data_IF_299947198141
#
_entry.id   IF_299947198141
#
_cell.length_a   1.000
_cell.length_b   1.000
_cell.length_c   1.000
_cell.angle_alpha   90.00
_cell.angle_beta   90.00
_cell.angle_gamma   90.00
#
_symmetry.space_group_name_H-M   'P 1'
#
loop_
_entity.id
_entity.type
_entity.pdbx_description
1 polymer ?
#
# COMPACT_ATOMS: atom_id res chain seq x y z
N UNK A 1 -13.16 -20.89 0.81
CA UNK A 1 -12.48 -19.09 0.73
C UNK A 1 -12.95 -17.77 0.26
N UNK A 2 -13.41 -18.56 -1.02
CA UNK A 2 -13.78 -17.38 -1.88
C UNK A 2 -15.39 -17.22 -1.79
N UNK A 3 -16.25 -17.32 -0.92
CA UNK A 3 -17.46 -17.09 -0.31
C UNK A 3 -17.25 -15.84 0.59
N UNK A 4 -16.52 -15.57 1.27
CA UNK A 4 -16.71 -14.63 2.47
C UNK A 4 -16.69 -13.07 2.01
N UNK A 5 -15.89 -13.44 0.51
CA UNK A 5 -15.32 -11.65 0.56
C UNK A 5 -16.40 -11.35 -1.35
N UNK A 6 -17.03 -11.75 -1.37
CA UNK A 6 -18.02 -11.70 -2.85
C UNK A 6 -19.47 -10.74 -2.58
N UNK A 7 -18.95 -9.30 -3.30
CA UNK A 7 -19.97 -8.91 -3.20
C UNK A 7 -19.96 -7.57 -1.72
N UNK A 8 -19.10 -7.91 -1.07
CA UNK A 8 -18.56 -7.28 -0.21
C UNK A 8 -18.27 -5.55 -0.70
N UNK A 9 -17.66 -5.74 -1.73
CA UNK A 9 -17.22 -4.72 -2.37
C UNK A 9 -18.17 -4.00 -3.58
N UNK A 10 -19.50 -4.30 -4.19
CA UNK A 10 -20.50 -4.33 -4.21
C UNK A 10 -21.11 -2.46 -5.23
N UNK A 11 -20.72 -1.89 -6.01
CA UNK A 11 -21.11 -0.81 -6.40
C UNK A 11 -19.15 0.11 -6.18
N UNK A 12 -18.57 -0.15 -5.10
CA UNK A 12 -17.25 0.90 -4.40
C UNK A 12 -16.68 0.97 -5.66
N UNK A 13 -16.46 2.70 -5.30
CA UNK A 13 -14.88 3.10 -6.14
C UNK A 13 -13.49 2.55 -5.56
N UNK A 14 -12.46 2.51 -5.61
CA UNK A 14 -11.07 1.86 -5.05
C UNK A 14 -10.77 3.24 -5.87
N UNK A 15 -9.37 3.65 -5.10
CA UNK A 15 -8.14 4.45 -5.15
C UNK A 15 -6.34 2.97 -4.87
N UNK A 16 -5.87 2.68 -6.00
CA UNK A 16 -5.30 2.11 -5.10
C UNK A 16 -3.55 2.62 -5.69
N UNK A 17 -3.02 3.43 -4.93
CA UNK A 17 -1.77 3.74 -5.54
C UNK A 17 -0.28 2.62 -5.45
N UNK A 18 0.37 2.43 -6.62
CA UNK A 18 1.13 1.19 -6.89
C UNK A 18 0.98 0.39 -6.79
N UNK A 19 -0.03 0.07 -7.80
CA UNK A 19 -1.03 -1.07 -8.00
C UNK A 19 -0.74 -1.85 -9.25
N UNK A 20 0.57 -1.40 -9.58
CA UNK A 20 0.94 -2.03 -11.09
C UNK A 20 1.64 -3.51 -10.81
N UNK A 21 2.08 -3.29 -9.69
CA UNK A 21 2.71 -5.05 -9.17
C UNK A 21 2.51 -5.66 -7.53
N UNK A 22 3.05 -6.28 -7.83
CA UNK A 22 3.28 -6.93 -6.13
C UNK A 22 2.06 -6.86 -5.03
N UNK A 23 1.86 -6.45 -4.07
CA UNK A 23 0.80 -6.09 -2.97
C UNK A 23 -0.14 -5.35 -3.31
N UNK A 24 0.22 -4.17 -4.31
CA UNK A 24 -0.78 -3.12 -4.48
C UNK A 24 -1.16 -3.90 -5.97
N UNK A 25 -1.07 -4.71 -6.52
CA UNK A 25 -1.85 -5.70 -7.62
C UNK A 25 -2.73 -6.64 -6.83
N UNK A 26 -2.65 -7.46 -6.25
CA UNK A 26 -3.31 -8.53 -5.14
C UNK A 26 -4.39 -7.39 -4.59
N UNK A 27 -4.22 -6.37 -4.05
CA UNK A 27 -5.13 -5.57 -3.73
C UNK A 27 -6.57 -5.43 -4.88
N UNK A 28 -5.74 -4.10 -5.51
CA UNK A 28 -6.46 -4.21 -6.98
C UNK A 28 -7.52 -5.13 -7.37
N UNK A 29 -6.57 -6.34 -7.40
CA UNK A 29 -7.61 -7.91 -8.28
C UNK A 29 -8.67 -8.39 -7.07
N UNK A 30 -8.09 -8.10 -5.76
CA UNK A 30 -9.00 -8.80 -4.68
C UNK A 30 -10.25 -7.66 -4.97
N UNK A 31 -9.99 -6.55 -4.84
CA UNK A 31 -11.42 -5.40 -5.17
C UNK A 31 -12.15 -5.93 -6.10
N UNK A 32 -11.70 -5.96 -7.41
CA UNK A 32 -12.53 -6.21 -8.43
C UNK A 32 -13.04 -7.47 -8.58
N UNK A 33 -12.62 -8.38 -7.79
CA UNK A 33 -13.84 -9.89 -7.12
C UNK A 33 -14.37 -10.07 -6.08
N UNK A 34 -14.47 -8.77 -5.32
CA UNK A 34 -14.73 -8.04 -4.10
C UNK A 34 -16.31 -7.57 -4.50
N UNK A 35 -15.91 -7.12 -5.88
CA UNK A 35 -17.26 -6.03 -6.72
C UNK A 35 -17.32 -5.12 -6.94
N UNK A 36 -16.01 -4.65 -6.54
CA UNK A 36 -16.04 -3.19 -6.70
C UNK A 36 -16.21 -2.27 -8.22
N UNK A 37 -17.05 -1.61 -8.19
CA UNK A 37 -17.60 -0.78 -9.39
C UNK A 37 -16.58 -0.34 -10.32
N UNK A 38 -15.21 0.31 -9.69
CA UNK A 38 -14.01 0.71 -10.41
C UNK A 38 -12.96 0.63 -9.34
N UNK A 39 -11.70 -0.06 -9.89
CA UNK A 39 -10.34 0.38 -9.54
C UNK A 39 -9.06 1.50 -10.25
N UNK A 40 -9.24 2.55 -9.86
CA UNK A 40 -8.14 3.32 -10.36
C UNK A 40 -6.77 2.75 -9.59
N UNK A 41 -6.24 2.35 -10.48
CA UNK A 41 -4.90 1.66 -10.33
C UNK A 41 -3.37 2.83 -10.91
N UNK A 42 -2.76 3.05 -9.82
CA UNK A 42 -1.63 4.03 -10.46
C UNK A 42 -0.07 3.13 -10.69
N UNK A 43 0.65 3.44 -11.71
CA UNK A 43 1.97 3.39 -11.41
C UNK A 43 3.10 4.14 -12.30
N UNK A 44 4.07 4.55 -12.19
CA UNK A 44 5.00 5.38 -12.87
C UNK A 44 5.36 4.89 -14.41
N UNK A 45 5.74 3.51 -14.44
CA UNK A 45 5.71 3.04 -15.60
C UNK A 45 4.14 2.53 -16.74
N UNK A 46 4.42 2.82 -17.27
CA UNK A 46 3.15 2.60 -17.93
C UNK A 46 2.77 1.51 -18.90
N UNK A 47 4.02 0.57 -19.51
CA UNK A 47 4.25 -0.32 -19.70
C UNK A 47 3.66 -1.46 -18.66
N UNK A 48 4.32 -1.44 -17.24
CA UNK A 48 3.96 -2.35 -16.52
C UNK A 48 2.21 -2.21 -16.19
N UNK A 49 2.03 -0.75 -15.72
CA UNK A 49 0.75 -0.69 -15.50
C UNK A 49 -0.38 -1.08 -16.84
N UNK A 50 0.00 -0.87 -17.89
CA UNK A 50 -0.74 -1.53 -19.08
C UNK A 50 -1.09 -2.79 -18.69
N UNK A 51 -0.20 -3.64 -18.59
CA UNK A 51 0.12 -4.52 -18.51
C UNK A 51 -0.71 -5.58 -17.06
N UNK A 52 -0.74 -4.66 -16.39
CA UNK A 52 -1.59 -4.89 -15.32
C UNK A 52 -2.99 -4.57 -15.36
N UNK A 53 -3.10 -3.83 -15.68
CA UNK A 53 -4.46 -3.24 -16.28
C UNK A 53 -5.16 -4.71 -17.60
N UNK A 54 -4.64 -5.08 -17.96
CA UNK A 54 -5.25 -5.78 -19.02
C UNK A 54 -5.37 -7.56 -18.29
N UNK A 55 -4.48 -7.50 -16.85
CA UNK A 55 -4.36 -8.55 -16.44
C UNK A 55 -5.58 -8.84 -15.21
N UNK A 56 -6.06 -7.58 -14.74
CA UNK A 56 -6.97 -7.06 -13.44
C UNK A 56 -8.43 -6.57 -14.66
N UNK A 57 -8.32 -6.50 -15.65
CA UNK A 57 -9.54 -6.63 -16.24
C UNK A 57 -10.94 -5.81 -16.33
N UNK A 58 -12.00 -5.83 -16.33
CA UNK A 58 -12.99 -5.18 -16.23
C UNK A 58 -13.07 -4.57 -15.12
N UNK A 59 -13.59 -3.43 -14.83
CA UNK A 59 -13.52 -2.50 -13.63
C UNK A 59 -12.00 -1.68 -13.38
N UNK A 60 -11.00 -2.42 -13.59
CA UNK A 60 -9.36 -1.86 -13.57
C UNK A 60 -9.28 -0.39 -14.73
N UNK A 61 -8.74 0.57 -13.72
CA UNK A 61 -8.55 1.96 -14.80
C UNK A 61 -7.64 2.50 -14.49
N UNK A 62 -6.10 2.35 -15.21
CA UNK A 62 -4.88 2.78 -15.09
C UNK A 62 -5.12 4.26 -15.18
N UNK A 63 -3.67 4.84 -14.49
CA UNK A 63 -3.34 6.32 -14.91
C UNK A 63 -1.98 6.28 -14.11
N UNK A 64 -1.35 6.72 -15.16
CA UNK A 64 0.36 6.34 -15.11
C UNK A 64 0.34 8.08 -13.87
N UNK A 65 1.12 7.49 -12.54
CA UNK A 65 1.33 8.90 -11.75
C UNK A 65 2.21 8.42 -11.07
N UNK A 66 3.07 9.59 -10.58
CA UNK A 66 4.39 9.22 -9.68
C UNK A 66 3.79 10.35 -8.22
N UNK A 67 3.43 9.29 -7.23
CA UNK A 67 3.36 10.14 -5.97
C UNK A 67 3.82 11.09 -5.25
N UNK A 68 5.47 11.37 -5.74
CA UNK A 68 6.49 12.42 -5.52
C UNK A 68 6.21 13.25 -6.17
N UNK A 69 5.16 13.63 -6.97
CA UNK A 69 4.47 15.02 -8.24
C UNK A 69 3.47 15.12 -7.61
N UNK A 70 3.16 16.05 -6.93
CA UNK A 70 1.92 16.97 -6.89
C UNK A 70 1.08 16.58 -8.42
N UNK A 71 1.72 17.48 -9.26
CA UNK A 71 0.93 17.88 -10.21
C UNK A 71 0.25 16.25 -11.02
N UNK A 72 0.78 15.60 -11.14
CA UNK A 72 0.20 13.67 -10.85
C UNK A 72 -0.75 13.66 -9.88
N UNK A 73 -1.05 13.73 -8.96
CA UNK A 73 -2.12 13.19 -8.22
C UNK A 73 -3.57 14.06 -8.53
N UNK A 74 -2.57 15.26 -8.64
CA UNK A 74 -3.99 16.95 -9.39
C UNK A 74 -4.40 16.33 -10.59
N UNK A 75 -3.76 15.36 -11.30
CA UNK A 75 -4.76 15.04 -12.26
C UNK A 75 -5.06 13.53 -12.05
N UNK A 76 -4.77 12.73 -11.18
CA UNK A 76 -5.59 11.78 -10.89
C UNK A 76 -6.74 12.20 -10.49
N UNK A 77 -7.03 13.36 -9.31
CA UNK A 77 -8.60 13.77 -8.75
C UNK A 77 -8.97 13.77 -10.21
N UNK A 78 -8.73 14.98 -10.93
CA UNK A 78 -9.26 15.95 -11.98
C UNK A 78 -10.09 14.36 -12.80
N UNK A 79 -9.07 13.77 -13.09
CA UNK A 79 -9.54 12.31 -13.75
C UNK A 79 -10.83 11.49 -13.11
N UNK A 80 -10.94 11.43 -11.87
CA UNK A 80 -12.03 11.03 -10.82
C UNK A 80 -13.56 11.72 -10.87
N UNK A 81 -12.68 13.12 -11.23
CA UNK A 81 -13.98 13.78 -11.19
C UNK A 81 -14.53 14.00 -12.28
N UNK A 82 -13.71 13.79 -13.43
CA UNK A 82 -14.03 14.25 -15.02
C UNK A 82 -15.24 12.42 -15.02
N UNK A 83 -14.69 11.88 -14.25
CA UNK A 83 -15.51 10.27 -14.60
C UNK A 83 -16.89 10.58 -13.87
N UNK A 84 -17.52 11.65 -13.15
CA UNK A 84 -18.47 11.21 -12.16
C UNK A 84 -18.28 10.71 -10.89
N UNK A 85 -17.18 10.49 -10.57
CA UNK A 85 -16.87 9.34 -9.24
C UNK A 85 -16.34 9.97 -8.10
N UNK A 86 -17.09 9.41 -6.72
CA UNK A 86 -16.70 9.68 -5.78
C UNK A 86 -15.96 8.50 -5.05
N UNK A 87 -14.88 8.26 -4.69
CA UNK A 87 -14.11 7.23 -4.10
C UNK A 87 -14.86 6.63 -2.71
N UNK A 88 -14.41 5.34 -2.54
CA UNK A 88 -15.11 4.71 -1.47
C UNK A 88 -13.98 4.37 -0.33
N UNK A 89 -12.53 4.06 -1.25
CA UNK A 89 -12.08 3.14 0.00
C UNK A 89 -10.22 3.76 -1.22
N UNK A 90 -9.59 4.40 -0.33
CA UNK A 90 -8.10 4.29 -0.98
C UNK A 90 -7.07 3.65 -0.06
N UNK A 91 -6.52 3.52 -0.84
CA UNK A 91 -5.30 2.36 -0.79
C UNK A 91 -3.83 3.17 -1.02
N UNK A 92 -2.85 4.02 -0.15
CA UNK A 92 -1.87 4.51 -0.15
C UNK A 92 -1.09 3.28 -0.15
N UNK A 93 -0.72 2.86 -1.29
CA UNK A 93 0.43 1.78 -1.33
C UNK A 93 2.22 1.77 -2.00
N UNK A 94 1.70 2.86 -2.92
CA UNK A 94 3.15 3.41 -3.52
C UNK A 94 4.46 3.16 -3.27
N UNK A 95 5.43 2.68 -2.80
CA UNK A 95 6.80 2.50 -2.16
C UNK A 95 7.44 2.23 -2.65
N UNK A 96 8.99 2.93 -2.05
CA UNK A 96 10.04 2.04 -2.76
C UNK A 96 11.16 1.36 -0.97
N UNK A 97 11.63 0.08 -1.23
CA UNK A 97 12.89 0.44 -0.50
C UNK A 97 14.01 0.27 -0.76
N UNK A 98 14.60 0.93 -0.75
CA UNK A 98 16.75 0.90 -1.09
C UNK A 98 17.15 0.60 0.00
N UNK A 99 18.58 0.14 0.65
CA UNK A 99 19.45 -0.40 1.42
C UNK A 99 20.18 1.41 1.25
N UNK A 100 20.43 1.25 2.63
CA UNK A 100 22.03 2.34 2.93
C UNK A 100 22.10 1.95 4.06
N UNK A 101 23.33 2.43 4.07
CA UNK A 101 24.71 2.45 4.92
C UNK A 101 24.75 3.68 5.69
N UNK A 102 24.63 3.75 6.89
CA UNK A 102 24.78 4.47 7.80
C UNK A 102 26.23 4.96 7.68
N UNK A 103 26.14 6.52 7.53
CA UNK A 103 27.31 7.10 7.54
C UNK A 103 28.15 6.91 5.40
N UNK A 104 27.47 6.55 5.10
CA UNK A 104 27.35 6.43 3.72
C UNK A 104 26.58 7.06 2.63
N UNK A 105 24.87 7.29 3.50
CA UNK A 105 23.86 7.79 2.46
C UNK A 105 24.01 8.84 2.21
N UNK A 106 23.99 9.38 0.64
CA UNK A 106 23.36 10.27 -0.17
C UNK A 106 22.20 10.76 0.24
N UNK A 107 22.51 12.26 0.17
CA UNK A 107 20.91 12.96 0.30
C UNK A 107 19.89 12.77 -1.23
N UNK A 108 20.16 12.80 -2.44
CA UNK A 108 19.72 12.06 -3.19
C UNK A 108 18.58 10.48 -3.04
N UNK A 109 19.12 9.83 -2.20
CA UNK A 109 18.89 8.24 -1.78
C UNK A 109 18.06 9.09 -0.40
N UNK A 110 18.01 9.47 0.57
CA UNK A 110 17.18 9.99 1.35
C UNK A 110 16.21 10.66 0.77
N UNK A 111 16.00 11.71 0.37
CA UNK A 111 14.87 12.39 -0.54
C UNK A 111 14.04 11.61 -1.36
N UNK A 112 14.52 10.86 -2.33
CA UNK A 112 13.86 10.02 -3.17
C UNK A 112 12.96 9.27 -2.03
N UNK A 113 13.80 8.41 -0.98
CA UNK A 113 12.79 7.07 -0.26
C UNK A 113 11.94 8.51 0.42
N UNK A 114 11.71 9.20 0.83
CA UNK A 114 11.08 10.39 1.56
C UNK A 114 10.16 10.91 0.97
N UNK A 115 10.57 11.35 -0.29
CA UNK A 115 9.06 11.70 -1.47
C UNK A 115 8.69 10.85 -2.05
N UNK A 116 8.99 9.51 -1.66
CA UNK A 116 7.62 8.72 -2.54
C UNK A 116 7.22 8.22 -0.97
N UNK A 117 7.76 7.91 -0.39
CA UNK A 117 7.19 6.87 1.27
C UNK A 117 6.37 7.27 2.10
N UNK A 118 7.16 9.18 2.11
CA UNK A 118 6.35 9.84 3.20
C UNK A 118 5.21 11.15 2.62
N UNK A 119 6.33 11.27 1.60
CA UNK A 119 5.31 13.31 1.30
C UNK A 119 4.31 12.35 0.12
N UNK A 120 4.67 11.73 -0.52
CA UNK A 120 3.58 10.89 -1.72
C UNK A 120 2.66 9.77 -1.01
N UNK A 121 2.81 9.77 0.04
CA UNK A 121 1.29 8.89 0.82
C UNK A 121 0.77 10.21 1.38
N UNK A 122 1.33 11.04 2.45
CA UNK A 122 0.73 12.59 2.60
C UNK A 122 -0.25 13.65 1.97
N UNK A 123 0.66 13.49 0.62
CA UNK A 123 -0.28 14.24 -0.30
C UNK A 123 -1.20 13.45 -1.17
N UNK A 124 -0.89 12.11 -1.38
CA UNK A 124 -1.80 11.04 -2.29
C UNK A 124 -3.19 11.14 -1.15
N UNK A 125 -2.99 11.20 0.36
CA UNK A 125 -4.71 11.63 0.90
C UNK A 125 -4.62 12.92 1.01
N UNK A 126 -4.18 13.84 0.68
CA UNK A 126 -4.70 15.33 1.01
C UNK A 126 -5.11 15.67 -0.44
N UNK A 127 -4.57 15.42 -1.18
CA UNK A 127 -4.87 15.66 -2.24
C UNK A 127 -6.50 15.28 -3.21
N UNK A 128 -6.78 13.59 -2.73
CA UNK A 128 -7.69 13.30 -2.94
C UNK A 128 -8.88 13.01 -2.21
N UNK A 129 -8.72 13.81 -0.41
CA UNK A 129 -9.92 14.31 -0.01
C UNK A 129 -11.24 14.84 -0.36
N UNK A 130 -11.57 16.15 -1.24
CA UNK A 130 -12.27 16.21 -1.91
C UNK A 130 -13.20 14.92 -3.22
N UNK A 131 -12.43 14.42 -2.95
CA UNK A 131 -13.39 13.07 -3.90
C UNK A 131 -13.62 12.04 -3.26
N UNK A 132 -12.96 11.84 -1.97
CA UNK A 132 -13.41 10.67 -0.98
C UNK A 132 -14.69 11.13 -0.39
N UNK A 133 -15.58 10.12 -0.10
CA UNK A 133 -16.71 9.76 0.13
C UNK A 133 -16.93 10.07 2.14
N UNK A 134 -17.98 10.64 2.62
CA UNK A 134 -17.72 10.51 3.92
C UNK A 134 -18.20 9.24 4.39
N UNK A 135 -17.94 8.38 5.47
CA UNK A 135 -17.98 6.99 5.86
C UNK A 135 -17.09 6.37 5.02
N UNK A 136 -16.18 6.70 4.50
CA UNK A 136 -15.00 5.89 3.26
C UNK A 136 -13.38 5.44 4.38
N UNK A 137 -12.86 4.83 3.67
CA UNK A 137 -11.69 3.51 4.29
C UNK A 137 -10.40 4.54 3.38
N UNK A 138 -9.52 4.54 4.04
CA UNK A 138 -7.96 4.99 4.01
C UNK A 138 -7.26 3.78 4.23
N UNK A 139 -6.25 2.86 3.93
CA UNK A 139 -5.18 2.40 4.20
C UNK A 139 -4.26 2.54 3.35
N UNK A 140 -3.51 2.96 4.79
CA UNK A 140 -2.12 3.05 4.39
C UNK A 140 -0.80 1.85 4.63
N UNK A 141 -0.15 1.51 3.22
CA UNK A 141 0.98 0.67 3.70
C UNK A 141 2.58 0.72 4.50
N UNK A 142 2.15 0.38 5.26
CA UNK A 142 3.59 0.51 6.61
C UNK A 142 4.44 -0.52 6.05
N UNK A 143 5.16 -0.96 6.85
CA UNK A 143 6.26 -2.28 7.05
C UNK A 143 6.62 -2.63 8.88
N UNK A 144 6.79 -3.67 8.76
CA UNK A 144 7.32 -3.96 10.53
C UNK A 144 8.23 -3.22 10.76
N UNK A 145 9.35 -2.96 9.85
CA UNK A 145 10.47 -2.60 10.10
C UNK A 145 10.15 -0.82 10.90
N UNK A 146 9.10 -0.81 10.48
CA UNK A 146 8.41 1.23 11.28
C UNK A 146 8.33 0.46 12.56
N UNK A 147 8.52 -0.64 13.21
CA UNK A 147 8.56 -0.72 14.45
C UNK A 147 10.17 -1.69 15.15
N UNK A 148 10.74 -2.78 13.98
CA UNK A 148 11.62 -3.01 14.05
C UNK A 148 13.15 -2.50 13.14
N UNK A 149 14.30 -2.41 14.04
CA UNK A 149 14.94 -1.63 13.29
C UNK A 149 15.64 -3.00 12.61
N UNK A 150 15.93 -2.54 10.89
CA UNK A 150 16.59 -3.77 10.15
C UNK A 150 17.60 -2.94 9.47
N UNK A 151 18.97 -3.47 9.91
CA UNK A 151 19.98 -3.35 9.21
C UNK A 151 20.04 -2.60 7.99
N UNK A 152 21.05 -1.64 7.59
CA UNK A 152 21.44 -1.10 6.14
C UNK A 152 20.16 -0.17 5.57
N UNK A 153 19.18 -0.12 6.41
CA UNK A 153 17.26 0.39 5.55
C UNK A 153 17.30 1.48 6.95
N UNK A 154 17.66 2.15 7.81
CA UNK A 154 17.39 3.30 8.46
C UNK A 154 16.43 4.67 7.93
N UNK A 155 16.59 5.04 6.36
CA UNK A 155 15.71 5.82 6.08
C UNK A 155 14.61 4.95 5.62
N UNK A 156 14.30 4.09 4.97
CA UNK A 156 13.31 3.18 4.51
C UNK A 156 12.77 2.80 6.08
N UNK A 157 13.31 3.00 6.90
CA UNK A 157 12.34 2.07 8.19
C UNK A 157 11.63 3.44 9.25
N UNK A 158 12.72 4.83 8.89
CA UNK A 158 12.05 6.18 9.09
C UNK A 158 10.96 6.12 8.26
N UNK A 159 10.71 6.14 7.15
CA UNK A 159 9.20 6.22 6.56
C UNK A 159 8.74 5.74 6.94
N UNK A 160 8.70 4.55 6.98
CA UNK A 160 7.32 3.23 7.58
C UNK A 160 7.15 3.84 8.55
N UNK A 161 7.92 4.32 9.80
CA UNK A 161 7.10 4.92 11.43
C UNK A 161 6.84 6.05 10.60
N UNK A 162 6.81 6.69 9.73
CA UNK A 162 5.88 7.67 9.38
C UNK A 162 4.65 7.45 8.92
N UNK A 163 4.36 6.74 8.25
CA UNK A 163 3.20 6.30 7.47
C UNK A 163 2.23 6.12 8.96
N UNK A 164 2.64 4.89 9.47
CA UNK A 164 2.25 4.80 10.52
C UNK A 164 1.68 6.19 12.02
N UNK A 165 2.09 6.61 11.64
CA UNK A 165 2.06 7.77 12.35
C UNK A 165 0.89 8.63 11.94
N UNK A 166 0.89 8.60 10.56
CA UNK A 166 -0.24 9.50 9.81
C UNK A 166 -1.64 8.83 9.80
N UNK A 167 -1.72 7.51 10.01
CA UNK A 167 -2.80 6.77 10.50
C UNK A 167 -3.53 7.61 11.83
N UNK A 168 -2.84 7.62 13.01
CA UNK A 168 -3.48 8.26 13.99
C UNK A 168 -3.82 9.59 13.67
N UNK A 169 -2.94 10.35 13.16
CA UNK A 169 -3.35 12.10 13.09
C UNK A 169 -4.72 12.00 11.98
N UNK A 170 -4.47 11.37 10.71
CA UNK A 170 -5.30 11.46 10.04
C UNK A 170 -6.74 10.64 10.06
N UNK A 171 -7.14 9.62 11.03
CA UNK A 171 -7.90 9.16 11.44
C UNK A 171 -9.04 10.33 12.40
N UNK A 172 -8.04 11.21 13.58
CA UNK A 172 -8.49 11.98 14.77
C UNK A 172 -9.26 13.22 13.13
N UNK A 173 -8.30 13.63 12.09
CA UNK A 173 -8.40 15.00 11.41
C UNK A 173 -10.03 14.98 10.94
N UNK A 174 -10.01 13.57 10.47
CA UNK A 174 -11.15 13.24 9.41
C UNK A 174 -12.24 12.42 10.17
N UNK A 175 -12.47 12.09 11.57
CA UNK A 175 -13.47 11.81 12.14
C UNK A 175 -14.73 12.70 11.99
N UNK A 176 -14.91 14.12 11.85
CA UNK A 176 -15.85 14.94 11.38
C UNK A 176 -16.53 14.36 10.16
N UNK A 177 -15.95 13.22 9.26
CA UNK A 177 -16.17 13.12 7.56
C UNK A 177 -16.44 11.12 8.07
N UNK A 178 -16.53 11.05 8.95
CA UNK A 178 -16.49 9.32 9.52
C UNK A 178 -15.53 8.45 8.75
N UNK A 179 -14.84 9.20 8.44
CA UNK A 179 -13.53 8.52 7.31
C UNK A 179 -12.99 7.53 8.14
N UNK A 180 -12.75 6.08 8.16
CA UNK A 180 -11.50 5.26 9.03
C UNK A 180 -10.39 5.70 8.17
N UNK A 181 -9.36 5.19 8.77
CA UNK A 181 -8.16 5.01 8.56
C UNK A 181 -6.51 4.08 9.44
N UNK A 182 -6.07 3.43 8.51
CA UNK A 182 -5.76 2.30 9.57
C UNK A 182 -4.31 2.26 8.28
N UNK A 183 -3.60 1.25 9.34
CA UNK A 183 -2.31 0.93 8.57
C UNK A 183 -1.94 -0.35 8.30
N UNK A 184 -1.32 -1.11 7.23
CA UNK A 184 -1.01 -2.19 6.95
C UNK A 184 0.07 -2.19 7.24
N UNK A 185 0.94 -2.94 8.06
CA UNK A 185 2.22 -3.42 8.09
C UNK A 185 3.03 -4.65 7.66
N UNK A 186 2.89 -5.20 6.40
CA UNK A 186 3.63 -6.04 6.27
C UNK A 186 4.95 -6.48 6.55
N UNK A 187 5.39 -8.28 6.88
CA UNK A 187 6.46 -8.86 6.80
C UNK A 187 7.17 -8.82 5.82
N UNK A 188 7.79 -10.04 5.83
CA UNK A 188 8.54 -10.20 4.54
C UNK A 188 7.60 -10.77 3.40
N UNK A 189 7.24 -10.08 2.09
CA UNK A 189 6.15 -10.93 1.13
C UNK A 189 7.31 -10.67 -0.12
N UNK A 190 6.74 -11.62 -0.81
CA UNK A 190 7.32 -11.43 -2.09
C UNK A 190 6.77 -11.35 -3.16
N UNK A 191 7.89 -10.10 -3.58
CA UNK A 191 7.37 -8.86 -4.34
C UNK A 191 8.54 -8.40 -5.11
N UNK A 192 8.27 -7.81 -6.59
CA UNK A 192 9.77 -7.04 -6.91
C UNK A 192 9.79 -5.95 -6.54
N UNK A 193 10.39 -5.80 -5.13
CA UNK A 193 10.95 -4.70 -4.20
C UNK A 193 12.02 -5.70 -3.87
N UNK A 194 11.61 -6.76 -3.78
CA UNK A 194 13.06 -7.63 -3.37
C UNK A 194 14.38 -7.41 -4.40
N UNK A 195 13.79 -7.44 -5.74
CA UNK A 195 14.79 -7.73 -6.62
C UNK A 195 14.90 -6.19 -7.00
N UNK A 196 14.16 -5.12 -7.52
CA UNK A 196 14.11 -4.36 -8.27
C UNK A 196 14.91 -3.26 -6.49
N UNK A 197 14.45 -2.94 -5.70
CA UNK A 197 14.38 -2.12 -4.98
C UNK A 197 15.80 -2.80 -3.60
N UNK A 198 15.81 -3.85 -3.19
CA UNK A 198 17.16 -4.41 -2.34
C UNK A 198 17.90 -4.77 -3.27
N UNK A 199 17.93 -4.98 -4.11
CA UNK A 199 19.19 -5.68 -5.09
C UNK A 199 19.19 -7.04 -4.74
N UNK A 200 18.36 -8.05 -4.50
CA UNK A 200 19.01 -9.42 -3.58
C UNK A 200 18.67 -9.92 -5.08
N UNK A 201 19.72 -10.61 -5.16
CA UNK A 201 19.69 -11.96 -6.10
C UNK A 201 19.12 -13.14 -5.52
N UNK A 202 18.91 -14.34 -6.39
CA UNK A 202 18.26 -15.70 -6.05
C UNK A 202 18.39 -16.73 -4.62
N UNK A 203 20.20 -16.14 -4.79
CA UNK A 203 20.99 -16.62 -3.17
C UNK A 203 20.42 -16.00 -2.41
N UNK A 204 20.57 -14.51 -2.38
CA UNK A 204 20.04 -13.50 -1.46
C UNK A 204 18.92 -14.30 -0.77
N UNK A 205 17.59 -14.40 -1.65
CA UNK A 205 16.19 -15.04 -1.68
C UNK A 205 16.14 -16.20 -0.62
N UNK A 206 17.04 -17.21 -1.45
CA UNK A 206 16.84 -18.61 -0.89
C UNK A 206 17.33 -18.74 0.67
N UNK A 207 19.02 -17.70 1.14
CA UNK A 207 19.13 -17.64 2.19
C UNK A 207 17.98 -16.78 3.29
N UNK A 208 17.34 -15.57 2.39
CA UNK A 208 16.23 -14.60 3.31
C UNK A 208 15.02 -16.01 3.76
N UNK A 209 14.79 -16.91 3.09
CA UNK A 209 13.91 -17.73 3.19
C UNK A 209 14.46 -18.90 4.29
N UNK A 210 15.70 -19.19 4.20
CA UNK A 210 15.95 -20.11 4.62
C UNK A 210 16.14 -19.51 6.29
N UNK A 211 16.49 -17.87 6.48
CA UNK A 211 16.35 -17.45 7.54
C UNK A 211 15.02 -17.50 8.33
N UNK A 212 14.21 -16.80 7.69
CA UNK A 212 12.42 -17.00 8.12
C UNK A 212 12.16 -18.60 8.97
N UNK A 213 12.97 -19.37 8.03
CA UNK A 213 12.06 -20.62 9.00
C UNK A 213 12.44 -21.00 10.30
N UNK A 214 13.11 -20.37 11.02
CA UNK A 214 14.00 -20.13 12.34
C UNK A 214 13.64 -18.79 13.00
N UNK A 215 13.09 -17.45 12.31
CA UNK A 215 12.73 -16.37 12.87
C UNK A 215 11.13 -16.00 12.82
N UNK A 216 10.80 -16.44 12.03
CA UNK A 216 9.03 -16.49 12.13
C UNK A 216 8.66 -17.39 12.54
N UNK A 217 7.45 -17.57 13.25
CA UNK A 217 6.64 -18.37 13.54
C UNK A 217 5.64 -19.15 12.61
N UNK A 218 5.68 -18.29 11.37
CA UNK A 218 5.06 -18.98 10.57
C UNK A 218 6.40 -19.54 9.63
N UNK A 219 7.43 -19.19 9.35
CA UNK A 219 8.43 -19.94 8.99
C UNK A 219 8.80 -19.51 7.14
N UNK A 220 8.23 -19.00 6.87
CA UNK A 220 7.82 -18.66 5.54
C UNK A 220 7.80 -16.83 4.72
N UNK A 221 7.83 -16.39 3.90
CA UNK A 221 7.73 -15.34 3.22
C UNK A 221 5.73 -15.46 3.13
N UNK A 222 5.37 -14.51 2.99
CA UNK A 222 3.74 -14.00 2.82
C UNK A 222 3.83 -14.22 1.11
N UNK A 223 2.49 -14.33 0.82
CA UNK A 223 2.10 -13.75 -0.74
C UNK A 223 1.49 -12.57 -0.39
N UNK A 224 1.81 -11.63 -1.64
CA UNK A 224 1.08 -10.65 -1.90
C UNK A 224 -0.61 -10.49 -1.66
N UNK A 225 -0.95 -11.37 -1.77
CA UNK A 225 -2.79 -12.15 -1.69
C UNK A 225 -3.19 -12.21 -0.15
N UNK A 226 -2.25 -12.51 0.45
CA UNK A 226 -2.12 -12.68 2.38
C UNK A 226 -2.03 -11.36 2.81
N UNK A 227 -1.26 -10.29 2.13
CA UNK A 227 -1.12 -9.08 3.00
C UNK A 227 -2.47 -7.98 2.29
N UNK A 228 -3.04 -8.55 0.79
CA UNK A 228 -4.26 -8.00 0.25
C UNK A 228 -5.78 -8.06 1.13
N UNK A 229 -6.08 -9.43 1.46
CA UNK A 229 -6.58 -10.02 2.34
C UNK A 229 -6.85 -8.83 3.39
N UNK A 230 -5.99 -8.62 4.30
CA UNK A 230 -5.63 -7.62 5.67
C UNK A 230 -6.38 -6.41 4.93
N UNK A 231 -5.86 -5.99 3.52
CA UNK A 231 -5.95 -4.48 2.93
C UNK A 231 -7.34 -4.30 2.86
N UNK A 232 -8.45 -5.77 2.28
CA UNK A 232 -9.93 -5.47 1.94
C UNK A 232 -10.61 -5.70 3.57
N UNK A 233 -10.10 -6.45 4.84
CA UNK A 233 -10.56 -6.47 5.67
C UNK A 233 -10.68 -4.96 6.47
N UNK A 234 -9.53 -3.89 6.32
CA UNK A 234 -9.47 -2.96 7.21
C UNK A 234 -10.35 -1.79 6.24
N UNK A 235 -10.74 -2.09 5.00
CA UNK A 235 -11.13 -1.22 4.16
C UNK A 235 -12.88 -1.22 4.46
N UNK A 236 -13.35 -2.73 4.32
CA UNK A 236 -14.20 -3.02 4.33
C UNK A 236 -15.56 -2.80 5.53
N UNK A 237 -16.87 -3.00 5.59
CA UNK A 237 -17.65 -2.47 6.47
C UNK A 237 -17.27 -3.47 7.90
N UNK A 238 -16.91 -4.90 8.01
CA UNK A 238 -16.61 -5.74 8.97
C UNK A 238 -15.46 -4.74 9.95
N UNK A 239 -14.65 -3.56 9.52
CA UNK A 239 -13.68 -3.30 10.37
C UNK A 239 -13.93 -1.70 10.46
N UNK A 240 -15.60 -1.55 10.61
CA UNK A 240 -16.34 -0.39 11.01
C UNK A 240 -15.70 0.43 12.35
N UNK A 241 -15.64 -0.69 13.41
CA UNK A 241 -15.14 0.08 14.67
C UNK A 241 -13.76 -0.35 15.26
N UNK A 242 -12.91 -0.10 13.89
CA UNK A 242 -11.25 0.13 13.70
C UNK A 242 -10.59 1.34 12.96
N UNK A 243 -10.05 1.97 14.00
CA UNK A 243 -9.80 3.43 12.95
C UNK A 243 -8.15 3.76 13.33
N UNK A 244 -6.75 4.28 13.23
CA UNK A 244 -6.08 4.61 14.08
C UNK A 244 -5.54 3.48 14.26
N UNK A 245 -5.86 1.93 13.37
CA UNK A 245 -4.54 1.05 13.93
C UNK A 245 -3.42 0.87 12.96
N UNK A 246 -2.29 0.02 13.65
CA UNK A 246 -1.56 -0.79 12.67
C UNK A 246 -1.66 -2.51 12.85
N UNK A 247 -2.01 -2.64 11.53
CA UNK A 247 -2.25 -4.08 11.88
C UNK A 247 -0.81 -4.93 11.09
N UNK A 248 0.11 -5.70 11.93
CA UNK A 248 0.89 -5.87 11.38
C UNK A 248 0.57 -7.63 10.71
N UNK A 249 0.86 -7.51 9.21
CA UNK A 249 0.78 -9.01 8.85
C UNK A 249 2.32 -9.22 8.37
N UNK A 250 2.73 -10.40 9.12
CA UNK A 250 4.05 -10.42 9.16
C UNK A 250 4.52 -12.37 9.54
N UNK A 251 3.79 -12.76 9.45
CA UNK A 251 4.12 -14.20 9.94
C UNK A 251 4.78 -14.55 11.96
N UNK A 252 4.23 -13.60 12.58
CA UNK A 252 4.77 -13.39 13.79
C UNK A 252 6.32 -12.43 13.79
N UNK A 253 6.81 -12.29 12.80
CA UNK A 253 8.46 -12.00 12.55
C UNK A 253 8.75 -10.92 13.54
N UNK A 254 7.82 -9.97 13.81
CA UNK A 254 8.08 -8.79 14.61
C UNK A 254 7.06 -8.56 15.72
N UNK A 255 6.63 -9.69 15.98
CA UNK A 255 5.49 -9.62 17.28
C UNK A 255 6.02 -10.36 18.44
N UNK A 256 7.32 -11.53 18.17
CA UNK A 256 7.35 -11.97 19.08
C UNK A 256 9.32 -12.53 18.73
#
# INVERSE_FOLDING_TARGET
MEFLMSGIFNGQVVVVTGGSTGIGFSVAKLFLEGGASAVYVTGRNSANLDAAIAKLGKGAIGFVSDVAKLSDLEQLKSRIEADGRKVDILVANAGIAENNDLGETHEALYDRIFDINVKGVFYTVQTLLPVLRDGGSIVLTGSIVGNKGMERLSAYNASKAAVRSFARSFANDLKGRGIRVNTVSPGVTRTPIMENGLKMDDEKIAGFKAYLKDAAPIGRMADPDEIAEAVLFLASSKASYITGVELSVDGGLAQI
#
